data_IF_361330122611
#
_entry.id   IF_361330122611
#
_cell.length_a   1.000
_cell.length_b   1.000
_cell.length_c   1.000
_cell.angle_alpha   90.00
_cell.angle_beta   90.00
_cell.angle_gamma   90.00
#
_symmetry.space_group_name_H-M   'P 1'
#
loop_
_entity.id
_entity.type
_entity.pdbx_description
1 polymer ?
#
# COMPACT_ATOMS: atom_id res chain seq x y z
N UNK A 1 -6.14 -16.21 17.27
CA UNK A 1 -7.10 -16.82 15.79
C UNK A 1 -7.45 -15.88 15.37
N UNK A 2 -7.79 -16.05 13.96
CA UNK A 2 -8.16 -15.21 12.97
C UNK A 2 -9.89 -14.61 12.81
N UNK A 3 -9.94 -13.50 12.55
CA UNK A 3 -11.43 -13.05 11.58
C UNK A 3 -10.65 -12.24 10.86
N UNK A 4 -11.56 -12.25 9.60
CA UNK A 4 -11.38 -12.21 8.37
C UNK A 4 -11.03 -10.25 8.46
N UNK A 5 -10.16 -9.79 8.27
CA UNK A 5 -10.40 -8.31 7.95
C UNK A 5 -10.84 -8.15 6.38
N UNK A 6 -11.56 -9.31 5.49
CA UNK A 6 -11.21 -9.14 4.11
C UNK A 6 -12.71 -7.95 3.67
N UNK A 7 -13.54 -7.58 4.93
CA UNK A 7 -14.24 -6.90 4.49
C UNK A 7 -14.69 -5.44 5.00
N UNK A 8 -13.65 -4.74 5.76
CA UNK A 8 -13.68 -3.34 5.98
C UNK A 8 -13.00 -2.59 4.65
N UNK A 9 -12.54 -3.37 3.50
CA UNK A 9 -12.09 -2.26 2.10
C UNK A 9 -13.20 -2.20 1.33
N UNK A 10 -14.33 -2.33 2.37
CA UNK A 10 -15.40 -2.34 0.78
C UNK A 10 -16.41 -1.24 1.31
N UNK A 11 -16.44 -1.17 2.75
CA UNK A 11 -17.18 -0.33 3.67
C UNK A 11 -17.00 1.57 3.17
N UNK A 12 -15.68 1.77 3.82
CA UNK A 12 -15.41 3.02 3.88
C UNK A 12 -15.22 3.78 2.70
N UNK A 13 -15.54 3.14 1.59
CA UNK A 13 -15.55 4.34 -0.04
C UNK A 13 -16.98 4.42 0.20
N UNK A 14 -17.74 4.03 0.51
CA UNK A 14 -19.34 3.81 0.08
C UNK A 14 -20.04 5.15 1.14
N UNK A 15 -19.43 5.54 2.61
CA UNK A 15 -19.86 6.07 3.35
C UNK A 15 -19.63 7.77 3.33
N UNK A 16 -18.67 8.52 3.02
CA UNK A 16 -18.05 9.47 2.72
C UNK A 16 -18.94 10.41 2.16
N UNK A 17 -20.12 10.12 1.88
CA UNK A 17 -20.90 11.29 0.28
C UNK A 17 -22.31 11.19 1.65
N UNK A 18 -22.69 11.14 2.61
CA UNK A 18 -23.93 10.73 3.27
C UNK A 18 -23.91 11.81 4.63
N UNK A 19 -22.68 12.13 5.35
CA UNK A 19 -22.25 12.11 6.89
C UNK A 19 -22.51 13.97 6.69
N UNK A 20 -22.22 14.44 5.69
CA UNK A 20 -21.93 15.78 5.57
C UNK A 20 -23.32 16.71 5.64
N UNK A 21 -24.53 16.05 5.68
CA UNK A 21 -25.48 16.77 5.94
C UNK A 21 -26.64 16.76 6.81
N UNK A 22 -26.40 16.03 7.80
CA UNK A 22 -26.77 16.19 9.39
C UNK A 22 -26.56 16.63 10.40
N UNK A 23 -25.35 17.17 10.43
CA UNK A 23 -24.83 17.92 11.56
C UNK A 23 -25.23 19.22 11.77
N UNK A 24 -26.16 19.78 10.94
CA UNK A 24 -26.83 21.28 11.33
C UNK A 24 -27.66 21.91 12.27
N UNK A 25 -28.70 20.61 12.86
CA UNK A 25 -30.04 20.90 13.45
C UNK A 25 -29.84 20.48 14.99
N UNK A 26 -28.97 20.29 15.76
CA UNK A 26 -28.58 19.56 17.27
C UNK A 26 -27.72 20.53 18.08
N UNK A 27 -28.21 21.75 17.58
CA UNK A 27 -27.62 23.16 18.60
C UNK A 27 -28.65 23.88 19.25
N UNK A 28 -29.63 23.65 19.29
CA UNK A 28 -30.83 24.73 19.88
C UNK A 28 -31.64 24.19 20.30
N UNK A 29 -31.47 23.33 21.61
CA UNK A 29 -32.13 22.68 22.85
C UNK A 29 -31.70 22.05 24.26
N UNK A 30 -31.08 23.10 24.36
CA UNK A 30 -30.74 22.77 26.17
C UNK A 30 -30.48 23.89 27.07
N UNK A 31 -31.85 24.99 27.71
CA UNK A 31 -31.35 25.79 28.10
C UNK A 31 -32.26 25.93 29.57
N UNK A 32 -32.16 25.90 30.49
CA UNK A 32 -33.62 25.94 31.34
C UNK A 32 -33.97 25.08 32.10
N UNK A 33 -33.76 24.85 33.63
CA UNK A 33 -34.16 23.60 34.50
C UNK A 33 -33.41 23.71 35.34
N UNK A 34 -33.27 24.52 36.87
CA UNK A 34 -33.05 24.44 37.56
C UNK A 34 -33.64 23.22 38.83
N UNK A 35 -32.70 22.65 39.54
CA UNK A 35 -33.14 22.04 41.01
C UNK A 35 -32.57 21.94 41.82
N UNK A 36 -32.60 22.47 42.96
CA UNK A 36 -31.42 22.91 43.85
C UNK A 36 -31.55 21.31 45.34
N UNK A 37 -30.31 21.54 45.55
CA UNK A 37 -30.22 20.44 47.37
C UNK A 37 -29.37 19.22 46.66
N UNK A 38 -28.15 18.97 47.66
CA UNK A 38 -28.02 19.13 49.12
C UNK A 38 -26.86 19.11 49.04
N UNK A 39 -25.54 19.63 49.70
CA UNK A 39 -24.68 19.26 50.14
C UNK A 39 -23.74 18.17 50.62
N UNK A 40 -22.92 17.54 50.33
CA UNK A 40 -22.37 16.45 50.70
C UNK A 40 -20.91 16.45 50.33
N UNK A 41 -19.78 16.76 51.57
CA UNK A 41 -18.55 17.01 51.25
C UNK A 41 -17.74 15.60 50.08
N UNK A 42 -17.50 15.96 49.44
CA UNK A 42 -16.02 15.44 48.96
C UNK A 42 -14.60 16.08 47.93
N UNK A 43 -13.45 16.22 49.34
CA UNK A 43 -12.35 16.00 48.07
C UNK A 43 -12.18 16.24 46.85
N UNK A 44 -11.95 17.55 46.64
CA UNK A 44 -11.10 18.12 45.22
C UNK A 44 -10.23 16.61 44.96
N UNK A 45 -10.66 16.25 43.24
CA UNK A 45 -9.35 15.85 42.40
C UNK A 45 -9.16 14.12 42.14
N UNK A 46 -10.09 13.57 42.93
CA UNK A 46 -9.90 11.87 42.12
C UNK A 46 -10.64 11.26 41.52
N UNK A 47 -10.02 11.31 40.05
CA UNK A 47 -10.78 10.36 38.81
C UNK A 47 -11.96 9.20 39.70
N UNK A 48 -12.87 9.10 39.02
CA UNK A 48 -13.99 8.46 39.65
C UNK A 48 -13.20 6.82 38.17
N UNK A 49 -12.73 6.08 38.54
CA UNK A 49 -12.18 5.14 38.03
C UNK A 49 -13.40 4.23 37.25
N UNK A 50 -14.48 3.79 38.47
CA UNK A 50 -15.97 3.29 37.54
C UNK A 50 -16.95 4.10 36.57
N UNK A 51 -16.40 5.61 37.02
CA UNK A 51 -17.34 6.16 36.23
C UNK A 51 -16.79 6.38 34.84
N UNK A 52 -15.20 6.53 34.86
CA UNK A 52 -14.76 6.38 33.62
C UNK A 52 -14.61 4.91 32.98
N UNK A 53 -14.58 3.57 33.73
CA UNK A 53 -14.73 2.40 33.12
C UNK A 53 -16.41 2.49 32.55
N UNK A 54 -17.15 2.75 32.96
CA UNK A 54 -18.63 2.51 32.54
C UNK A 54 -18.70 3.50 31.31
N UNK A 55 -17.85 4.63 30.90
CA UNK A 55 -18.16 5.81 29.78
C UNK A 55 -17.23 4.54 28.65
N UNK A 56 -16.25 3.96 28.91
CA UNK A 56 -15.47 3.18 28.26
C UNK A 56 -16.53 1.97 27.72
N UNK A 57 -17.06 1.42 28.62
CA UNK A 57 -17.48 -0.10 28.44
C UNK A 57 -18.76 0.47 27.63
N UNK A 58 -19.41 1.98 27.57
CA UNK A 58 -20.68 2.13 26.53
C UNK A 58 -20.19 2.66 25.30
N UNK A 59 -18.68 2.91 25.08
CA UNK A 59 -18.31 3.72 23.57
C UNK A 59 -17.88 2.35 23.06
N UNK A 60 -17.70 1.13 24.00
CA UNK A 60 -17.22 -0.02 22.82
C UNK A 60 -18.09 -0.65 22.24
N UNK A 61 -19.27 -0.43 23.03
CA UNK A 61 -20.67 -1.37 22.28
C UNK A 61 -21.01 -0.38 20.79
N UNK A 62 -20.22 1.00 20.81
CA UNK A 62 -20.74 1.48 19.21
C UNK A 62 -19.58 1.40 18.50
N UNK A 63 -18.63 0.69 18.96
CA UNK A 63 -17.19 0.57 18.14
C UNK A 63 -16.61 -1.06 18.20
N UNK A 64 -17.07 -1.86 17.70
CA UNK A 64 -16.97 -3.49 18.30
C UNK A 64 -15.88 -4.29 17.16
N UNK A 65 -15.58 -2.89 16.27
CA UNK A 65 -14.82 -3.56 15.46
C UNK A 65 -12.94 -3.31 15.49
N UNK A 66 -12.86 -2.67 16.90
CA UNK A 66 -11.66 -1.98 17.69
C UNK A 66 -11.78 -0.44 17.57
N UNK A 67 -11.14 -0.02 18.46
CA UNK A 67 -10.93 1.32 18.95
C UNK A 67 -9.92 1.44 19.80
N UNK A 68 -9.31 2.93 19.63
CA UNK A 68 -8.42 3.60 20.62
C UNK A 68 -8.70 4.78 21.40
N UNK A 69 -8.86 4.97 22.98
CA UNK A 69 -9.68 5.77 23.20
C UNK A 69 -8.72 6.39 24.55
N UNK A 70 -8.77 7.81 24.20
CA UNK A 70 -8.15 8.78 25.15
C UNK A 70 -9.65 9.01 26.20
N UNK A 71 -9.13 8.35 27.25
CA UNK A 71 -10.21 8.42 28.55
C UNK A 71 -10.02 9.64 29.21
N UNK A 72 -9.15 10.36 29.12
CA UNK A 72 -9.40 11.72 29.67
C UNK A 72 -10.75 12.63 28.49
N UNK A 73 -10.23 12.60 27.04
CA UNK A 73 -11.17 13.31 26.19
C UNK A 73 -12.81 12.82 25.82
N UNK A 74 -12.44 11.43 26.40
CA UNK A 74 -13.10 10.40 25.66
C UNK A 74 -13.24 10.23 23.85
N UNK A 75 -12.00 10.57 23.26
CA UNK A 75 -11.79 10.58 21.87
C UNK A 75 -10.54 9.67 21.41
N UNK A 76 -10.74 9.08 20.06
CA UNK A 76 -10.08 8.83 19.19
C UNK A 76 -9.20 9.33 19.01
N UNK A 77 -7.70 8.89 18.98
CA UNK A 77 -6.38 9.21 18.46
C UNK A 77 -6.56 9.11 16.87
N UNK A 78 -6.36 9.75 16.20
CA UNK A 78 -6.26 9.44 14.46
C UNK A 78 -4.95 9.04 14.36
N UNK A 79 -3.89 9.05 15.00
CA UNK A 79 -2.16 9.41 14.56
C UNK A 79 -1.77 8.19 15.51
N UNK A 80 -0.90 7.39 15.35
CA UNK A 80 0.13 6.83 16.29
C UNK A 80 0.28 5.07 16.30
N UNK A 81 1.34 4.29 17.15
CA UNK A 81 1.03 2.84 16.89
C UNK A 81 0.49 2.66 18.55
N UNK A 82 -0.79 2.07 18.16
CA UNK A 82 -1.43 1.47 19.46
C UNK A 82 -0.65 -0.23 20.29
N UNK A 83 -0.16 -0.05 21.14
CA UNK A 83 0.37 -0.77 21.99
C UNK A 83 -0.01 -1.48 23.45
N UNK A 84 -0.96 -2.34 23.61
CA UNK A 84 -1.24 -2.93 24.56
C UNK A 84 -0.05 -3.36 25.61
N UNK A 85 -0.53 -2.71 27.22
CA UNK A 85 0.48 -3.74 28.16
C UNK A 85 -0.11 -4.53 28.69
N UNK A 86 1.06 -5.84 29.09
CA UNK A 86 0.95 -6.64 29.32
C UNK A 86 -0.12 -6.78 30.63
N UNK A 87 0.73 -6.27 31.65
CA UNK A 87 -0.34 -5.45 33.07
C UNK A 87 -2.08 -5.81 33.19
N UNK A 88 -2.79 -5.42 31.69
CA UNK A 88 -4.01 -5.30 31.51
C UNK A 88 -4.60 -6.46 30.49
N UNK A 89 -3.86 -7.38 29.61
CA UNK A 89 -4.37 -8.18 28.94
C UNK A 89 -5.67 -9.53 29.63
N UNK A 90 -5.91 -9.79 28.50
CA UNK A 90 -7.04 -10.67 29.04
C UNK A 90 -8.45 -10.47 29.90
N UNK A 91 -8.29 -8.49 29.90
CA UNK A 91 -9.83 -7.99 30.32
C UNK A 91 -10.63 -8.27 29.52
N UNK A 92 -12.26 -8.55 29.58
CA UNK A 92 -12.98 -9.03 28.80
C UNK A 92 -14.71 -8.78 29.60
N UNK A 93 -14.22 -7.85 30.47
CA UNK A 93 -15.84 -7.62 31.15
C UNK A 93 -15.63 -6.61 31.64
N UNK A 94 -17.04 -5.82 31.59
CA UNK A 94 -17.10 -4.71 32.53
C UNK A 94 -16.43 -4.80 33.55
N UNK A 95 -16.66 -5.47 34.44
CA UNK A 95 -15.61 -5.90 35.93
C UNK A 95 -14.46 -5.49 36.01
N UNK A 96 -13.92 -6.00 34.55
CA UNK A 96 -12.35 -5.49 34.86
C UNK A 96 -11.85 -4.66 34.32
N UNK A 97 -12.85 -3.77 33.55
CA UNK A 97 -12.21 -2.60 32.76
C UNK A 97 -11.91 -1.75 34.06
N UNK A 98 -12.03 -1.53 35.41
CA UNK A 98 -11.48 -0.86 36.24
C UNK A 98 -10.50 -0.75 36.93
N UNK A 99 -9.83 -2.38 36.52
CA UNK A 99 -8.45 -2.27 36.59
C UNK A 99 -7.42 -1.81 35.45
N UNK A 100 -8.22 -1.83 33.71
CA UNK A 100 -7.72 -1.39 32.81
C UNK A 100 -7.35 -0.17 33.02
N UNK A 101 -8.55 0.88 33.23
CA UNK A 101 -8.91 2.26 33.61
C UNK A 101 -7.46 2.57 34.23
N UNK A 102 -7.38 2.27 35.72
CA UNK A 102 -6.72 2.52 36.73
C UNK A 102 -4.95 2.62 36.16
N UNK A 103 -5.25 1.58 35.45
CA UNK A 103 -3.22 1.34 34.54
C UNK A 103 -3.21 2.22 33.48
N UNK A 104 -4.34 2.49 32.73
CA UNK A 104 -3.83 3.71 31.66
C UNK A 104 -4.01 4.60 32.59
N UNK A 105 -4.48 5.14 33.63
CA UNK A 105 -4.88 6.82 34.02
C UNK A 105 -3.19 6.61 34.83
N UNK A 106 -2.38 6.05 34.80
CA UNK A 106 -0.84 5.81 36.02
C UNK A 106 0.17 5.71 34.75
N UNK A 107 -0.20 5.80 33.05
CA UNK A 107 0.92 5.13 32.18
C UNK A 107 0.19 6.47 31.36
N UNK A 108 -0.27 5.52 30.10
CA UNK A 108 -0.38 6.95 28.76
C UNK A 108 -1.80 7.51 28.59
N UNK A 109 -2.77 6.70 29.73
CA UNK A 109 -4.22 7.65 29.66
C UNK A 109 -4.82 7.03 27.95
N UNK A 110 -4.56 6.30 27.92
CA UNK A 110 -5.19 5.15 26.77
C UNK A 110 -5.94 4.11 26.82
N UNK A 111 -7.12 3.50 26.43
CA UNK A 111 -7.86 2.02 26.40
C UNK A 111 -8.32 1.63 25.07
N UNK A 112 -7.92 0.30 24.65
CA UNK A 112 -7.71 -0.23 23.50
C UNK A 112 -8.62 -1.39 23.87
N UNK A 113 -9.56 -1.54 22.53
CA UNK A 113 -10.46 -2.76 22.73
C UNK A 113 -10.97 -3.56 21.44
N UNK A 114 -11.51 -4.24 21.31
CA UNK A 114 -12.25 -4.98 20.34
C UNK A 114 -13.45 -6.22 20.85
N UNK A 115 -14.60 -5.96 20.47
CA UNK A 115 -15.55 -7.18 20.33
C UNK A 115 -14.91 -8.36 19.13
N UNK A 116 -14.59 -9.92 20.08
CA UNK A 116 -14.59 -11.35 19.22
C UNK A 116 -16.08 -11.58 19.27
N UNK A 117 -16.57 -11.86 18.37
CA UNK A 117 -18.02 -12.75 17.65
C UNK A 117 -17.80 -14.09 17.46
N UNK A 118 -16.24 -14.72 17.61
CA UNK A 118 -16.56 -15.71 17.94
C UNK A 118 -16.75 -16.22 19.50
N UNK A 119 -16.38 -15.32 20.44
CA UNK A 119 -16.62 -16.15 21.85
C UNK A 119 -17.44 -15.28 22.31
N UNK A 120 -17.92 -14.56 22.15
CA UNK A 120 -19.16 -12.99 22.57
C UNK A 120 -18.10 -11.92 23.22
N UNK A 121 -17.21 -11.94 23.68
CA UNK A 121 -16.54 -11.39 24.58
C UNK A 121 -15.90 -9.96 23.88
N UNK A 122 -15.96 -8.82 24.62
CA UNK A 122 -15.04 -7.86 24.42
C UNK A 122 -13.53 -8.07 25.06
N UNK A 123 -12.77 -7.53 24.81
CA UNK A 123 -11.13 -7.16 25.12
C UNK A 123 -10.94 -5.75 25.42
N UNK A 124 -10.28 -5.73 26.62
CA UNK A 124 -9.78 -4.52 26.73
C UNK A 124 -8.34 -4.33 26.95
N UNK A 125 -7.33 -3.25 26.68
CA UNK A 125 -6.12 -3.38 27.36
C UNK A 125 -5.56 -1.47 27.47
N UNK A 126 -5.06 -1.79 28.70
CA UNK A 126 -4.09 -0.25 28.54
C UNK A 126 -3.24 0.15 27.70
N UNK A 127 -3.19 0.85 26.57
CA UNK A 127 -2.62 1.14 25.59
C UNK A 127 -1.51 2.02 25.73
N UNK A 128 -0.54 2.11 24.98
CA UNK A 128 0.49 3.32 24.66
C UNK A 128 0.53 3.57 23.11
N UNK A 129 0.61 4.84 23.27
CA UNK A 129 0.46 5.47 22.06
C UNK A 129 2.08 5.48 21.53
N UNK A 130 3.05 4.84 20.34
CA UNK A 130 4.15 5.32 19.70
C UNK A 130 3.49 6.21 18.87
N UNK A 131 4.90 7.39 18.72
CA UNK A 131 4.80 8.31 17.16
C UNK A 131 4.88 6.93 16.14
N UNK A 132 4.25 7.03 14.86
CA UNK A 132 4.43 6.44 13.36
C UNK A 132 5.77 5.75 13.08
N UNK A 133 6.58 6.92 13.07
CA UNK A 133 8.07 6.84 13.23
C UNK A 133 8.96 5.94 13.80
N UNK A 134 8.07 5.47 15.12
CA UNK A 134 9.40 4.61 15.73
C UNK A 134 8.30 3.09 15.97
N UNK A 135 8.55 2.83 14.28
CA UNK A 135 7.45 1.38 14.08
C UNK A 135 8.65 0.12 15.24
N UNK A 136 9.78 0.34 15.24
CA UNK A 136 10.41 -0.54 15.81
C UNK A 136 10.23 -0.86 17.17
N UNK A 137 10.88 0.35 17.76
CA UNK A 137 10.49 0.73 19.03
C UNK A 137 8.89 -0.09 19.55
N UNK A 138 7.94 0.49 18.93
CA UNK A 138 6.41 -0.35 18.96
C UNK A 138 6.17 -1.68 19.03
N UNK A 139 6.86 -2.01 17.70
CA UNK A 139 7.25 -3.97 17.68
C UNK A 139 7.99 -4.18 18.77
N UNK A 140 9.22 -3.62 19.52
CA UNK A 140 9.91 -4.39 20.54
C UNK A 140 9.10 -4.06 22.15
N UNK A 141 8.58 -3.23 21.95
CA UNK A 141 7.33 -2.76 23.12
C UNK A 141 6.60 -4.15 23.63
N UNK A 142 5.81 -4.45 22.13
CA UNK A 142 4.54 -5.23 21.94
C UNK A 142 5.18 -6.52 22.15
N UNK A 143 6.14 -6.87 21.78
CA UNK A 143 7.27 -8.35 21.91
C UNK A 143 7.20 -8.66 23.68
N UNK A 144 8.04 -7.65 24.21
CA UNK A 144 8.54 -7.24 25.48
C UNK A 144 6.81 -7.21 26.53
N UNK A 145 6.10 -7.10 25.90
CA UNK A 145 4.43 -6.82 26.31
C UNK A 145 3.36 -8.16 26.10
N UNK A 146 3.95 -9.43 25.57
CA UNK A 146 3.44 -10.57 25.01
C UNK A 146 2.52 -10.07 24.44
N UNK A 147 2.38 -8.92 23.47
CA UNK A 147 1.49 -8.74 22.52
C UNK A 147 1.41 -9.76 21.22
N UNK A 148 0.59 -10.32 19.90
CA UNK A 148 0.41 -10.53 19.09
C UNK A 148 0.67 -9.81 17.78
N UNK A 149 -0.13 -8.60 18.31
CA UNK A 149 0.28 -7.37 16.69
C UNK A 149 0.11 -6.01 17.62
N UNK A 150 0.89 -4.90 16.72
CA UNK A 150 0.27 -3.67 17.08
C UNK A 150 -0.78 -3.19 15.81
N UNK A 151 -1.04 -1.69 15.93
CA UNK A 151 -1.86 -1.16 15.12
C UNK A 151 -1.56 0.25 14.85
N UNK A 152 -1.57 0.59 13.73
CA UNK A 152 -1.23 2.01 12.90
C UNK A 152 -2.61 2.87 12.61
N UNK A 153 -2.79 3.66 13.91
CA UNK A 153 -4.16 4.52 13.97
C UNK A 153 -4.39 4.80 12.18
N UNK A 154 -3.11 5.53 11.56
CA UNK A 154 -3.98 6.35 10.57
C UNK A 154 -4.14 5.41 9.41
N UNK A 155 -3.85 4.11 9.30
CA UNK A 155 -4.49 3.53 8.29
C UNK A 155 -4.96 2.16 8.53
N UNK A 156 -5.58 2.31 9.89
CA UNK A 156 -5.69 1.31 10.66
C UNK A 156 -5.38 -0.10 10.09
N UNK A 157 -3.87 -0.36 10.74
CA UNK A 157 -3.26 -1.03 9.76
C UNK A 157 -2.46 -2.46 10.82
N UNK A 158 -3.15 -3.74 11.22
CA UNK A 158 -2.56 -4.70 12.40
C UNK A 158 -1.24 -4.87 11.80
N UNK A 159 -0.04 -5.06 12.63
CA UNK A 159 0.89 -5.46 12.31
C UNK A 159 1.45 -6.41 13.35
N UNK A 160 1.20 -7.76 12.68
CA UNK A 160 1.76 -9.15 13.76
C UNK A 160 3.18 -8.95 13.92
N UNK A 161 3.38 -9.23 14.94
CA UNK A 161 4.99 -9.44 15.75
C UNK A 161 5.91 -10.64 15.54
N UNK A 162 5.12 -11.59 14.85
CA UNK A 162 5.74 -12.30 14.13
C UNK A 162 5.88 -12.76 12.76
N UNK A 163 5.30 -11.62 11.76
CA UNK A 163 4.65 -11.25 10.67
C UNK A 163 6.13 -11.02 10.12
N UNK A 164 6.29 -10.74 8.44
CA UNK A 164 7.20 -9.94 7.30
C UNK A 164 7.13 -8.83 8.06
N UNK A 165 6.56 -7.76 8.15
CA UNK A 165 7.46 -6.45 8.15
C UNK A 165 7.85 -6.70 9.60
N UNK A 166 7.50 -7.09 10.40
CA UNK A 166 8.54 -7.29 11.96
C UNK A 166 9.77 -7.60 11.68
N UNK A 167 9.75 -8.96 10.64
CA UNK A 167 11.24 -10.05 9.93
C UNK A 167 11.81 -8.38 9.45
N UNK A 168 11.30 -7.42 8.84
CA UNK A 168 11.67 -6.64 7.85
C UNK A 168 12.50 -5.86 8.48
N UNK A 169 11.58 -5.39 10.12
CA UNK A 169 11.85 -4.24 10.93
C UNK A 169 13.58 -4.20 11.44
N UNK A 170 13.40 -5.58 12.24
CA UNK A 170 14.37 -6.46 13.15
C UNK A 170 15.32 -6.29 12.20
N UNK A 171 15.53 -6.85 10.97
CA UNK A 171 16.57 -6.49 9.89
C UNK A 171 17.16 -5.30 9.64
N UNK A 172 16.53 -4.46 10.21
CA UNK A 172 16.67 -2.93 9.63
C UNK A 172 17.00 -3.04 7.96
N UNK A 173 16.44 -3.71 7.08
CA UNK A 173 16.38 -3.36 5.58
C UNK A 173 15.27 -3.83 4.87
N UNK A 174 14.68 -3.60 4.31
CA UNK A 174 13.49 -3.64 2.88
C UNK A 174 14.84 -4.72 1.93
N UNK A 175 14.34 -5.18 1.63
CA UNK A 175 15.14 -5.80 0.06
C UNK A 175 14.22 -6.39 -1.02
N UNK A 176 14.58 -5.31 -2.37
CA UNK A 176 13.62 -5.19 -3.46
C UNK A 176 14.32 -5.52 -4.70
N UNK A 177 13.70 -6.24 -5.59
CA UNK A 177 13.76 -7.38 -6.79
C UNK A 177 13.59 -6.08 -7.56
N UNK A 178 14.47 -5.63 -8.50
CA UNK A 178 13.91 -4.95 -9.77
C UNK A 178 14.90 -5.30 -10.73
N UNK A 179 14.33 -4.93 -12.21
CA UNK A 179 14.98 -5.35 -13.31
C UNK A 179 16.31 -4.02 -13.68
N UNK A 180 15.78 -3.12 -13.57
CA UNK A 180 16.57 -2.05 -13.72
C UNK A 180 16.99 -1.71 -15.47
N UNK A 181 16.01 -2.30 -15.95
CA UNK A 181 15.70 -2.09 -17.53
C UNK A 181 14.91 -1.18 -17.82
N UNK A 182 13.60 -0.63 -17.32
CA UNK A 182 12.67 0.09 -17.77
C UNK A 182 12.33 1.58 -17.11
N UNK A 183 12.86 2.16 -18.29
CA UNK A 183 12.65 3.52 -18.39
C UNK A 183 11.37 3.96 -18.21
N UNK A 184 10.56 4.96 -17.39
CA UNK A 184 11.24 6.28 -16.56
C UNK A 184 10.88 5.15 -15.19
N UNK A 185 10.35 3.55 -14.94
CA UNK A 185 10.16 3.07 -13.64
C UNK A 185 11.31 2.48 -13.10
N UNK A 186 11.86 2.00 -13.44
CA UNK A 186 13.49 1.21 -12.58
C UNK A 186 14.32 1.23 -13.91
N UNK A 187 15.76 1.84 -13.76
CA UNK A 187 16.97 1.82 -14.19
C UNK A 187 18.00 1.66 -13.52
N UNK A 188 19.17 1.32 -13.92
CA UNK A 188 20.05 0.89 -13.34
C UNK A 188 21.36 1.56 -13.69
N UNK A 189 22.01 2.50 -13.75
CA UNK A 189 23.05 3.15 -13.97
C UNK A 189 24.40 2.30 -13.88
N UNK A 190 25.35 2.73 -14.66
CA UNK A 190 26.35 1.60 -14.65
C UNK A 190 27.21 1.98 -13.34
N UNK A 191 27.09 2.87 -12.48
CA UNK A 191 27.66 2.95 -11.10
C UNK A 191 26.90 2.04 -10.40
N UNK A 192 26.05 1.46 -10.38
CA UNK A 192 24.92 0.37 -10.04
C UNK A 192 24.24 1.19 -9.35
N UNK A 193 23.47 2.21 -9.12
CA UNK A 193 22.58 2.78 -8.53
C UNK A 193 21.39 2.72 -9.58
N UNK A 194 20.07 2.52 -8.72
CA UNK A 194 18.90 2.35 -9.50
C UNK A 194 18.16 4.20 -9.17
N UNK A 195 17.52 4.05 -10.14
CA UNK A 195 16.65 5.57 -10.04
C UNK A 195 15.23 5.18 -10.68
N UNK A 196 13.89 5.98 -10.64
CA UNK A 196 12.93 5.34 -11.18
C UNK A 196 11.58 5.69 -10.48
N UNK A 197 10.31 5.76 -11.15
CA UNK A 197 8.90 6.01 -10.32
C UNK A 197 9.00 4.90 -9.36
N UNK A 198 9.26 3.59 -9.51
CA UNK A 198 8.96 2.27 -9.25
C UNK A 198 10.44 2.12 -8.05
N UNK A 199 11.77 3.08 -8.17
CA UNK A 199 12.43 3.00 -7.08
C UNK A 199 12.35 3.46 -5.34
N UNK A 200 11.39 5.24 -5.97
CA UNK A 200 10.97 5.86 -5.23
C UNK A 200 10.15 5.66 -4.18
N UNK A 201 8.90 4.69 -5.06
CA UNK A 201 7.78 3.95 -4.28
C UNK A 201 8.12 3.00 -3.49
N UNK A 202 9.72 2.17 -3.90
CA UNK A 202 10.24 1.41 -2.80
C UNK A 202 10.89 2.28 -1.67
N UNK A 203 11.80 3.30 -2.02
CA UNK A 203 12.27 4.08 -0.85
C UNK A 203 11.01 4.73 -0.10
N UNK A 204 9.93 5.33 -0.45
CA UNK A 204 9.21 5.48 0.46
C UNK A 204 8.32 4.42 1.38
N UNK A 205 7.86 3.25 0.70
CA UNK A 205 7.87 1.93 1.79
C UNK A 205 8.91 1.88 2.72
N UNK A 206 10.30 1.74 2.47
CA UNK A 206 11.12 1.95 3.18
C UNK A 206 11.23 2.80 4.33
N UNK A 207 11.10 3.78 4.14
CA UNK A 207 10.68 4.86 4.94
C UNK A 207 9.85 4.90 5.67
N UNK A 208 8.53 4.60 5.62
CA UNK A 208 7.23 4.44 6.48
C UNK A 208 7.66 2.77 7.23
N UNK A 209 8.75 2.14 6.56
CA UNK A 209 8.86 1.07 7.95
C UNK A 209 10.33 1.54 8.70
N UNK A 210 10.62 2.61 8.61
CA UNK A 210 11.97 2.99 9.53
C UNK A 210 12.96 2.57 9.26
N UNK A 211 13.13 1.89 8.17
CA UNK A 211 14.50 0.60 7.59
C UNK A 211 15.19 1.61 6.30
N UNK A 212 16.42 0.67 5.99
CA UNK A 212 17.44 1.29 4.78
C UNK A 212 16.50 0.02 3.61
N UNK A 213 17.09 0.75 2.44
CA UNK A 213 16.85 0.08 1.29
C UNK A 213 17.90 -0.57 0.64
N UNK A 214 17.64 -1.97 -0.17
CA UNK A 214 18.35 -2.59 -0.93
C UNK A 214 17.84 -3.25 -2.17
N UNK A 215 18.42 -2.87 -2.97
CA UNK A 215 18.15 -3.50 -4.44
C UNK A 215 18.87 -4.86 -4.84
N UNK A 216 17.72 -5.79 -5.50
CA UNK A 216 18.34 -6.93 -6.16
C UNK A 216 18.58 -6.84 -7.41
N UNK A 217 19.16 -7.06 -8.36
CA UNK A 217 18.70 -7.64 -9.74
C UNK A 217 17.88 -8.59 -9.62
N UNK A 218 16.54 -8.48 -10.87
CA UNK A 218 16.30 -9.80 -11.52
C UNK A 218 15.63 -9.41 -12.76
N UNK A 219 15.17 -10.35 -13.42
CA UNK A 219 14.88 -10.19 -14.73
C UNK A 219 13.54 -10.72 -15.47
N UNK A 220 12.96 -9.97 -16.17
CA UNK A 220 11.20 -10.33 -16.89
C UNK A 220 11.49 -11.69 -17.00
N UNK A 221 12.36 -12.80 -17.38
CA UNK A 221 12.04 -14.39 -17.52
C UNK A 221 11.82 -14.56 -16.13
N UNK A 222 12.59 -13.92 -15.11
CA UNK A 222 12.95 -14.99 -14.04
C UNK A 222 12.32 -14.08 -12.60
N UNK A 223 11.71 -12.93 -12.76
CA UNK A 223 10.80 -12.29 -12.27
C UNK A 223 9.76 -13.18 -10.99
N UNK A 224 8.86 -13.92 -11.63
CA UNK A 224 7.95 -14.95 -10.80
C UNK A 224 8.74 -15.83 -9.80
N UNK A 225 10.11 -16.77 -10.21
CA UNK A 225 10.28 -17.66 -9.73
C UNK A 225 11.12 -16.61 -8.87
N UNK A 226 11.73 -15.25 -9.03
CA UNK A 226 12.95 -15.29 -8.05
C UNK A 226 11.91 -14.63 -6.57
N UNK A 227 10.65 -14.10 -7.39
CA UNK A 227 9.42 -13.67 -5.93
C UNK A 227 9.19 -14.86 -5.20
N UNK A 228 9.40 -15.85 -5.66
CA UNK A 228 8.56 -17.39 -5.37
C UNK A 228 9.96 -18.51 -4.42
N UNK A 229 11.37 -17.76 -4.56
CA UNK A 229 12.48 -18.47 -4.56
C UNK A 229 12.28 -19.26 -3.15
N UNK A 230 13.04 -19.94 -2.36
CA UNK A 230 13.60 -20.65 -1.60
C UNK A 230 14.94 -20.93 -1.42
N UNK A 231 16.23 -20.50 -0.82
CA UNK A 231 15.73 -18.95 0.40
C UNK A 231 15.25 -17.70 -0.63
N UNK A 232 14.63 -16.92 -0.22
CA UNK A 232 13.95 -16.01 -0.24
C UNK A 232 14.78 -14.72 -0.81
N UNK A 233 15.21 -14.54 -1.93
CA UNK A 233 15.98 -13.51 -2.18
C UNK A 233 15.55 -12.01 -2.44
N UNK A 234 14.58 -11.49 -2.34
CA UNK A 234 13.82 -10.29 -1.70
C UNK A 234 12.43 -10.67 -1.16
N UNK A 235 12.38 -9.14 -0.29
CA UNK A 235 11.19 -9.40 0.58
C UNK A 235 9.45 -8.95 -0.66
N UNK A 236 10.07 -7.90 -1.66
CA UNK A 236 9.36 -7.53 -2.46
C UNK A 236 9.45 -7.35 -3.86
N UNK A 237 8.48 -6.62 -5.16
CA UNK A 237 9.39 -6.61 -6.34
C UNK A 237 8.65 -5.40 -7.18
N UNK A 238 9.53 -4.24 -7.43
CA UNK A 238 8.91 -2.97 -7.99
C UNK A 238 9.50 -3.31 -9.74
N UNK A 239 9.50 -1.84 -10.05
CA UNK A 239 9.91 -1.42 -11.73
C UNK A 239 8.63 -1.99 -12.86
N UNK A 240 7.57 -1.00 -12.65
CA UNK A 240 6.63 -1.26 -13.86
C UNK A 240 5.75 -2.96 -13.99
N UNK A 241 5.87 -3.78 -12.91
CA UNK A 241 5.09 -4.72 -12.69
C UNK A 241 3.79 -4.78 -12.81
N UNK A 242 3.11 -4.61 -14.26
CA UNK A 242 1.78 -5.03 -14.41
C UNK A 242 0.47 -6.02 -13.50
N UNK A 243 -0.61 -5.51 -12.90
CA UNK A 243 -1.43 -6.65 -12.18
C UNK A 243 -2.07 -7.09 -13.33
N UNK A 244 -1.65 -8.81 -13.27
CA UNK A 244 -2.70 -9.26 -13.33
C UNK A 244 -3.33 -10.52 -12.60
N UNK A 245 -4.29 -10.82 -13.28
CA UNK A 245 -4.95 -12.28 -12.54
C UNK A 245 -4.54 -13.87 -13.05
N UNK A 246 -3.32 -14.15 -13.46
CA UNK A 246 -2.54 -14.72 -13.67
C UNK A 246 -1.03 -14.24 -11.99
N UNK A 247 -0.73 -13.65 -12.21
CA UNK A 247 0.31 -13.08 -10.93
C UNK A 247 -0.60 -13.02 -9.64
N UNK A 248 -1.74 -12.77 -9.39
CA UNK A 248 -2.85 -12.79 -8.42
C UNK A 248 -2.99 -14.62 -8.32
N UNK A 249 -3.20 -15.35 -8.60
CA UNK A 249 -3.31 -16.52 -8.33
C UNK A 249 -2.12 -17.03 -7.54
N UNK A 250 -0.72 -16.69 -8.24
CA UNK A 250 0.35 -17.40 -7.71
C UNK A 250 0.97 -16.41 -6.70
N UNK A 251 1.12 -15.30 -6.94
CA UNK A 251 1.45 -14.27 -5.57
C UNK A 251 0.64 -12.98 -5.57
N UNK A 252 1.05 -11.97 -4.18
CA UNK A 252 0.40 -11.30 -3.84
C UNK A 252 0.98 -9.93 -4.35
N UNK A 253 -0.12 -9.13 -4.35
CA UNK A 253 -0.17 -7.66 -5.74
C UNK A 253 -0.59 -6.78 -4.68
N UNK A 254 -0.11 -5.86 -4.56
CA UNK A 254 -0.66 -4.13 -4.19
C UNK A 254 -1.48 -3.88 -4.93
N UNK A 255 -2.32 -2.84 -4.60
CA UNK A 255 -3.40 -2.09 -5.15
C UNK A 255 -2.73 -1.38 -6.20
N UNK A 256 -3.27 -0.96 -7.38
CA UNK A 256 -2.88 -0.22 -8.22
C UNK A 256 -2.30 1.45 -8.03
N UNK A 257 -1.00 2.03 -8.40
CA UNK A 257 -0.71 3.02 -8.11
C UNK A 257 -0.22 4.23 -9.39
N UNK A 258 -0.53 3.20 -10.31
CA UNK A 258 0.10 4.15 -11.92
C UNK A 258 -0.99 3.23 -12.84
N UNK A 259 -1.52 3.70 -13.85
CA UNK A 259 -2.24 3.62 -14.92
C UNK A 259 -0.81 2.64 -15.94
N UNK A 260 -1.08 1.80 -16.70
CA UNK A 260 -0.65 0.99 -17.38
C UNK A 260 -1.41 0.01 -18.96
N UNK A 261 -1.25 0.14 -19.96
CA UNK A 261 -1.47 -0.36 -21.00
C UNK A 261 -0.65 -0.43 -22.64
N UNK A 262 -0.57 -1.77 -23.12
CA UNK A 262 0.45 -1.75 -24.55
C UNK A 262 -0.13 -0.70 -25.30
N UNK A 263 1.15 -0.12 -25.67
CA UNK A 263 1.48 1.08 -27.03
C UNK A 263 1.94 0.42 -28.27
N UNK A 264 2.60 1.22 -29.07
CA UNK A 264 3.66 1.10 -29.37
C UNK A 264 5.04 2.31 -29.93
N UNK A 265 6.03 1.84 -29.99
CA UNK A 265 6.91 3.09 -30.37
C UNK A 265 7.28 2.87 -32.04
N UNK A 266 7.39 3.23 -32.90
CA UNK A 266 7.63 3.63 -34.42
C UNK A 266 8.36 4.94 -35.13
N UNK A 267 8.79 4.73 -35.27
CA UNK A 267 9.35 5.60 -36.85
C UNK A 267 8.40 6.58 -36.75
N UNK A 268 9.43 8.06 -36.22
CA UNK A 268 8.02 9.69 -36.27
C UNK A 268 7.38 9.65 -37.49
N UNK A 269 8.20 9.29 -38.72
CA UNK A 269 8.44 9.15 -40.02
C UNK A 269 6.66 8.42 -40.34
N UNK A 270 6.64 7.09 -39.61
CA UNK A 270 5.52 6.40 -39.91
C UNK A 270 4.29 6.27 -38.92
N UNK A 271 4.67 7.32 -38.30
CA UNK A 271 3.19 7.46 -37.23
C UNK A 271 1.96 7.14 -37.40
N UNK A 272 1.26 7.90 -39.06
CA UNK A 272 0.45 7.35 -39.72
C UNK A 272 0.29 6.53 -40.30
N UNK A 273 0.89 5.44 -40.27
CA UNK A 273 1.25 4.09 -40.61
C UNK A 273 0.78 2.80 -39.48
N UNK A 274 1.16 3.17 -38.33
CA UNK A 274 0.45 2.73 -37.39
C UNK A 274 -0.41 3.01 -36.62
N UNK A 275 -1.38 3.03 -36.51
CA UNK A 275 -3.13 3.63 -35.97
C UNK A 275 -3.47 2.10 -35.54
N UNK A 276 -3.20 1.15 -35.70
CA UNK A 276 -4.19 -0.54 -35.16
C UNK A 276 -3.24 -1.58 -35.19
N UNK A 277 -3.62 -2.46 -34.14
CA UNK A 277 -3.33 -3.47 -34.65
C UNK A 277 -2.74 -4.50 -35.98
N UNK A 278 -4.00 -3.95 -36.87
CA UNK A 278 -4.44 -4.40 -38.41
C UNK A 278 -3.19 -3.92 -39.07
N UNK A 279 -2.59 -2.71 -38.39
CA UNK A 279 -1.54 -2.07 -39.33
C UNK A 279 -0.09 -2.32 -38.97
N UNK A 280 0.05 -3.22 -37.97
CA UNK A 280 1.38 -4.03 -37.59
C UNK A 280 1.10 -5.48 -37.94
N UNK A 281 0.33 -6.22 -37.56
CA UNK A 281 0.03 -7.47 -37.55
C UNK A 281 0.04 -7.84 -39.44
N UNK A 282 1.19 -7.52 -40.19
CA UNK A 282 1.35 -7.95 -41.33
C UNK A 282 2.98 -8.27 -41.94
N UNK A 283 2.92 -9.44 -42.74
CA UNK A 283 4.01 -9.90 -42.95
C UNK A 283 5.50 -9.43 -42.98
N UNK A 284 5.36 -8.08 -43.89
CA UNK A 284 6.29 -7.15 -43.81
C UNK A 284 6.77 -6.36 -42.73
N UNK A 285 6.02 -5.90 -41.47
CA UNK A 285 6.18 -5.69 -40.51
C UNK A 285 7.05 -6.45 -39.54
N UNK A 286 8.20 -5.35 -39.27
CA UNK A 286 8.97 -6.58 -37.63
C UNK A 286 8.95 -5.66 -36.60
N UNK A 287 8.31 -6.43 -35.93
CA UNK A 287 7.66 -6.02 -34.56
C UNK A 287 9.29 -6.52 -33.00
N UNK A 288 9.74 -5.58 -32.85
CA UNK A 288 10.33 -5.67 -31.59
C UNK A 288 10.23 -5.72 -29.92
N UNK A 289 10.31 -6.81 -29.43
CA UNK A 289 10.00 -7.15 -28.11
C UNK A 289 11.38 -7.71 -27.38
N UNK A 290 11.20 -7.27 -26.04
CA UNK A 290 12.20 -7.77 -25.00
C UNK A 290 11.25 -9.58 -24.46
N UNK A 291 12.45 -9.63 -23.65
CA UNK A 291 11.90 -11.57 -23.73
C UNK A 291 10.91 -11.85 -22.15
N UNK A 292 10.41 -13.04 -22.31
CA UNK A 292 9.64 -13.44 -21.31
C UNK A 292 8.74 -12.89 -20.50
N UNK A 293 8.09 -11.30 -20.63
CA UNK A 293 7.31 -10.18 -19.74
C UNK A 293 6.08 -10.39 -21.08
N UNK A 294 4.97 -9.85 -20.65
CA UNK A 294 4.22 -9.54 -20.79
C UNK A 294 4.00 -8.81 -22.79
N UNK A 295 5.00 -7.67 -23.06
CA UNK A 295 5.22 -7.71 -24.09
C UNK A 295 5.18 -8.83 -25.19
N UNK A 296 6.11 -9.69 -25.39
CA UNK A 296 6.39 -10.99 -25.71
C UNK A 296 5.13 -11.23 -26.00
N UNK A 297 4.59 -11.47 -24.64
CA UNK A 297 2.84 -12.55 -24.59
C UNK A 297 1.93 -11.67 -25.98
N UNK A 298 2.25 -10.59 -25.64
CA UNK A 298 1.12 -9.95 -26.30
C UNK A 298 1.43 -10.07 -28.02
N UNK A 299 2.80 -9.22 -28.30
CA UNK A 299 3.03 -9.57 -29.31
C UNK A 299 2.54 -10.90 -30.82
N UNK A 300 3.02 -12.14 -29.65
CA UNK A 300 2.84 -13.49 -30.04
C UNK A 300 1.09 -13.93 -29.72
N UNK A 301 0.16 -13.12 -28.85
CA UNK A 301 -0.70 -13.68 -29.56
C UNK A 301 -1.83 -12.98 -30.47
N UNK A 302 -1.31 -11.55 -30.16
CA UNK A 302 -2.35 -10.41 -31.28
C UNK A 302 -1.66 -10.07 -32.76
N UNK A 303 0.01 -10.61 -33.15
CA UNK A 303 0.67 -9.78 -34.67
C UNK A 303 1.01 -11.46 -34.73
N UNK A 304 0.44 -12.56 -35.07
CA UNK A 304 0.43 -13.43 -35.84
C UNK A 304 1.30 -13.52 -36.95
N UNK A 305 1.31 -12.78 -38.00
CA UNK A 305 1.88 -12.51 -39.15
C UNK A 305 2.45 -11.59 -39.22
N UNK A 306 3.07 -10.78 -38.06
CA UNK A 306 4.14 -9.89 -38.16
C UNK A 306 5.43 -10.72 -38.21
N UNK A 307 6.56 -10.48 -38.27
CA UNK A 307 7.68 -10.75 -38.12
C UNK A 307 8.56 -10.26 -36.69
N UNK A 308 8.40 -11.65 -35.54
CA UNK A 308 8.29 -10.60 -33.89
C UNK A 308 10.10 -11.46 -33.62
N UNK A 309 10.89 -10.32 -33.88
CA UNK A 309 11.96 -10.29 -33.13
C UNK A 309 12.34 -9.64 -31.42
N UNK A 310 13.00 -11.19 -31.12
CA UNK A 310 12.72 -10.79 -29.71
C UNK A 310 14.16 -10.41 -29.30
N UNK A 311 14.10 -9.16 -29.14
CA UNK A 311 15.96 -8.18 -28.47
C UNK A 311 15.89 -8.77 -27.03
N UNK A 312 17.53 -9.23 -26.51
CA UNK A 312 17.70 -9.48 -25.27
C UNK A 312 17.77 -8.25 -24.09
N UNK A 313 18.49 -7.14 -24.49
CA UNK A 313 18.32 -5.78 -23.69
C UNK A 313 17.42 -4.86 -24.49
N UNK A 314 16.02 -4.65 -23.48
CA UNK A 314 15.01 -3.70 -23.53
C UNK A 314 15.25 -2.25 -24.23
N UNK A 315 16.45 -1.69 -23.22
CA UNK A 315 16.88 -0.17 -23.28
C UNK A 315 17.62 -0.60 -24.81
N UNK A 316 17.99 -1.30 -25.67
CA UNK A 316 18.23 -1.07 -26.78
C UNK A 316 17.29 -0.80 -28.34
N UNK A 317 16.10 -1.41 -27.64
CA UNK A 317 14.91 -1.70 -28.88
C UNK A 317 14.39 -0.20 -29.06
N UNK A 318 14.02 1.05 -28.78
CA UNK A 318 13.85 2.05 -29.26
C UNK A 318 14.85 2.69 -30.04
N UNK A 319 16.03 2.82 -29.59
CA UNK A 319 17.13 3.04 -31.06
C UNK A 319 17.56 2.34 -32.22
N UNK A 320 17.09 0.60 -32.16
CA UNK A 320 17.10 -0.34 -32.84
C UNK A 320 15.81 0.28 -34.15
N UNK A 321 14.40 0.21 -33.18
CA UNK A 321 13.02 1.20 -33.97
C UNK A 321 13.60 2.40 -34.83
N UNK A 322 14.73 3.38 -33.77
CA UNK A 322 14.66 4.77 -34.52
C UNK A 322 15.38 4.90 -35.81
N UNK A 323 16.12 3.29 -36.09
CA UNK A 323 16.99 3.41 -37.04
C UNK A 323 16.82 2.93 -37.90
N UNK A 324 16.04 1.72 -37.66
CA UNK A 324 15.31 1.47 -38.95
C UNK A 324 15.40 -0.44 -38.66
N UNK A 325 16.32 -0.65 -37.74
CA UNK A 325 16.33 -2.34 -37.76
C UNK A 325 15.14 -3.11 -37.27
N UNK A 326 14.38 -2.73 -36.72
CA UNK A 326 12.60 -3.25 -36.52
C UNK A 326 11.96 -2.02 -36.61
N UNK A 327 10.67 -1.91 -37.37
CA UNK A 327 9.38 -1.61 -37.71
C UNK A 327 8.52 -0.68 -36.03
N UNK A 328 8.25 -1.31 -34.89
CA UNK A 328 7.65 -1.18 -34.15
C UNK A 328 7.94 -1.93 -32.73
N UNK A 329 8.15 -1.19 -31.85
CA UNK A 329 8.34 -2.20 -31.00
C UNK A 329 7.15 -1.77 -30.07
N UNK A 330 6.59 -3.34 -29.50
CA UNK A 330 5.63 -3.29 -28.28
C UNK A 330 5.87 -3.01 -27.25
N UNK A 331 4.95 -2.20 -26.43
CA UNK A 331 5.51 -1.17 -25.22
C UNK A 331 4.14 -0.36 -24.39
N UNK A 332 4.89 0.00 -23.59
CA UNK A 332 3.85 0.50 -22.58
C UNK A 332 3.15 2.30 -22.52
N UNK A 333 1.89 2.53 -22.50
CA UNK A 333 2.20 4.05 -22.01
C UNK A 333 2.53 4.57 -21.03
N UNK A 334 3.74 3.61 -20.08
CA UNK A 334 4.15 4.37 -19.18
C UNK A 334 5.52 4.70 -19.51
N UNK A 335 5.98 3.68 -20.26
CA UNK A 335 7.61 3.94 -21.51
C UNK A 335 7.40 4.46 -22.68
N UNK A 336 6.79 4.76 -23.24
CA UNK A 336 6.70 5.13 -24.32
C UNK A 336 6.94 6.89 -24.64
N UNK A 337 6.35 7.37 -23.61
CA UNK A 337 6.26 9.02 -23.56
C UNK A 337 7.66 9.20 -23.20
N UNK A 338 8.50 8.63 -22.54
CA UNK A 338 10.33 8.82 -22.11
C UNK A 338 10.90 8.79 -23.00
N UNK A 339 10.41 7.59 -24.04
CA UNK A 339 11.47 7.32 -25.27
C UNK A 339 11.02 8.72 -26.72
N UNK A 340 9.91 9.17 -26.69
CA UNK A 340 9.28 9.95 -27.34
C UNK A 340 10.24 11.54 -26.83
N UNK A 341 10.40 11.71 -26.24
CA UNK A 341 10.54 12.80 -25.51
C UNK A 341 11.90 13.32 -25.13
N UNK A 342 12.68 12.06 -25.71
CA UNK A 342 14.41 11.86 -25.73
C UNK A 342 14.55 11.57 -26.86
N UNK A 343 14.18 10.78 -28.10
CA UNK A 343 14.09 10.73 -29.23
C UNK A 343 13.54 11.45 -30.36
N UNK A 344 13.69 11.98 -30.64
CA UNK A 344 13.00 12.87 -31.90
C UNK A 344 12.29 11.99 -33.33
N UNK A 345 13.53 11.11 -33.50
CA UNK A 345 13.30 10.03 -34.44
C UNK A 345 11.87 9.05 -34.33
N UNK A 346 11.71 8.95 -32.73
CA UNK A 346 10.45 8.12 -32.45
C UNK A 346 8.85 8.51 -31.98
N UNK A 347 8.14 7.50 -32.65
CA UNK A 347 6.49 8.28 -31.98
C UNK A 347 6.08 7.15 -31.51
N UNK A 348 5.20 7.65 -30.24
CA UNK A 348 3.80 6.74 -30.74
C UNK A 348 2.44 7.59 -30.76
N UNK A 349 1.89 7.15 -31.50
CA UNK A 349 0.77 7.20 -31.97
C UNK A 349 -0.38 6.92 -31.31
N UNK A 350 -0.40 5.61 -30.29
CA UNK A 350 -1.54 5.04 -29.45
C UNK A 350 -1.90 5.25 -28.23
N UNK A 351 -0.53 6.45 -27.79
CA UNK A 351 -0.79 6.86 -26.37
C UNK A 351 -2.06 7.07 -25.21
N UNK A 352 -2.66 7.34 -26.28
CA UNK A 352 -4.22 8.13 -25.88
C UNK A 352 -5.56 6.83 -25.92
N UNK A 353 -4.98 5.71 -26.73
CA UNK A 353 -5.71 4.30 -27.10
C UNK A 353 -4.74 3.23 -27.26
N UNK A 354 -4.31 2.60 -26.01
CA UNK A 354 -3.42 1.42 -26.10
C UNK A 354 -4.34 0.41 -26.34
N UNK A 355 -3.79 -0.45 -26.48
CA UNK A 355 -5.09 -1.89 -26.71
C UNK A 355 -4.82 -2.33 -25.90
N UNK A 356 -4.55 -2.23 -24.36
CA UNK A 356 -5.02 -2.73 -23.05
C UNK A 356 -5.29 -2.06 -22.29
N UNK A 357 -5.85 -2.33 -20.98
CA UNK A 357 -5.89 -1.44 -19.98
C UNK A 357 -5.26 -2.35 -18.67
N UNK A 358 -4.90 -0.89 -17.89
CA UNK A 358 -4.33 -2.45 -16.84
C UNK A 358 -3.36 -0.59 -15.63
N UNK A 359 -2.67 -1.37 -14.39
CA UNK A 359 -2.14 -1.00 -13.68
C UNK A 359 -0.97 -1.77 -12.99
N UNK A 360 0.12 -0.97 -12.58
CA UNK A 360 1.19 -1.33 -11.89
C UNK A 360 0.92 -1.36 -10.32
N UNK A 361 1.58 -2.63 -10.16
CA UNK A 361 1.37 -2.77 -8.13
C UNK A 361 3.21 -3.49 -7.73
N UNK A 362 2.81 -3.70 -6.99
CA UNK A 362 4.09 -4.09 -5.82
C UNK A 362 3.97 -5.47 -6.28
N UNK A 363 4.64 -6.55 -6.31
CA UNK A 363 4.85 -7.92 -6.40
C UNK A 363 5.62 -8.57 -4.84
N UNK A 364 4.45 -9.50 -4.86
CA UNK A 364 5.18 -9.70 -3.08
C UNK A 364 4.76 -11.59 -3.39
N UNK A 365 5.74 -12.17 -2.51
CA UNK A 365 5.06 -13.82 -2.35
C UNK A 365 4.12 -14.46 -1.57
N UNK A 366 3.23 -15.67 -1.83
CA UNK A 366 2.20 -15.80 -0.85
C UNK A 366 2.80 -15.30 0.94
N UNK A 367 1.70 -15.55 1.20
CA UNK A 367 1.32 -15.82 2.68
C UNK A 367 2.17 -14.73 3.40
N UNK A 368 2.39 -13.29 2.81
CA UNK A 368 3.05 -12.03 3.30
C UNK A 368 1.69 -10.90 3.64
N UNK A 369 0.86 -10.98 3.58
CA UNK A 369 0.03 -10.52 3.94
C UNK A 369 -0.13 -9.37 4.56
N UNK A 370 0.68 -9.54 5.60
CA UNK A 370 0.98 -7.80 6.46
C UNK A 370 2.12 -7.08 5.84
N UNK A 371 2.92 -7.56 5.37
CA UNK A 371 3.61 -7.12 4.19
C UNK A 371 2.65 -6.27 2.77
N UNK A 372 1.66 -6.93 2.32
CA UNK A 372 0.61 -6.49 1.72
C UNK A 372 -0.10 -5.57 1.90
N UNK A 373 -0.96 -5.29 3.42
CA UNK A 373 -1.23 -4.38 4.04
C UNK A 373 -0.54 -3.35 4.01
N UNK A 374 0.55 -3.77 4.57
CA UNK A 374 0.92 -2.16 4.77
C UNK A 374 1.47 -1.56 4.09
N UNK A 375 1.79 -2.14 2.70
CA UNK A 375 2.58 -1.56 1.10
C UNK A 375 1.00 -0.65 0.75
N UNK A 376 -0.22 -1.54 1.02
CA UNK A 376 -1.37 -0.67 0.31
C UNK A 376 -1.83 0.27 1.21
N UNK A 377 -1.45 0.23 2.63
CA UNK A 377 -1.68 1.51 3.41
C UNK A 377 -0.64 2.90 3.00
N UNK A 378 0.84 2.74 2.75
CA UNK A 378 1.20 3.72 1.99
C UNK A 378 0.44 4.28 0.83
N UNK A 379 0.45 2.99 -0.45
CA UNK A 379 -0.03 3.75 -1.41
C UNK A 379 -1.45 4.61 -0.70
N UNK A 380 -2.31 3.96 -0.06
CA UNK A 380 -3.78 5.24 0.79
C UNK A 380 -3.18 6.17 0.81
N UNK A 381 -2.19 6.01 1.60
CA UNK A 381 -1.46 7.71 2.11
C UNK A 381 -0.98 8.34 1.22
N UNK A 382 -0.46 8.01 0.19
CA UNK A 382 1.15 8.73 -0.50
C UNK A 382 -0.57 9.60 -1.39
N UNK A 383 -1.83 8.78 -2.09
CA UNK A 383 -2.76 8.94 -2.72
C UNK A 383 -3.28 10.15 -2.20
N UNK A 384 -3.77 10.27 -0.55
CA UNK A 384 -4.33 11.50 0.45
C UNK A 384 -3.66 12.29 0.25
N UNK A 385 -2.38 12.32 0.48
CA UNK A 385 -1.49 13.04 0.97
C UNK A 385 -0.87 14.00 -0.53
N UNK A 386 -1.22 13.34 -1.94
CA UNK A 386 -0.67 13.80 -2.96
C UNK A 386 0.91 14.05 -2.95
N UNK A 387 1.48 13.00 -2.49
CA UNK A 387 2.65 12.85 -2.32
C UNK A 387 2.83 11.61 -3.99
N UNK A 388 1.90 10.68 -4.19
CA UNK A 388 2.23 10.01 -5.17
C UNK A 388 1.70 10.82 -6.72
N UNK A 389 0.68 11.96 -6.53
CA UNK A 389 0.65 12.93 -7.49
C UNK A 389 1.71 13.35 -8.49
N UNK A 390 2.59 14.19 -7.28
CA UNK A 390 4.01 14.83 -7.26
C UNK A 390 4.68 13.86 -8.04
N UNK A 391 5.18 12.52 -7.16
CA UNK A 391 5.81 11.56 -7.84
C UNK A 391 5.39 11.49 -9.61
N UNK A 392 3.89 11.21 -9.66
CA UNK A 392 3.94 11.24 -11.54
C UNK A 392 4.19 12.21 -12.22
N UNK A 393 3.92 13.59 -11.52
CA UNK A 393 4.33 14.75 -12.43
C UNK A 393 5.88 15.01 -12.67
N UNK A 394 6.83 14.50 -11.07
CA UNK A 394 8.06 14.37 -11.45
C UNK A 394 8.78 13.87 -12.68
N UNK A 395 8.06 12.52 -13.10
CA UNK A 395 8.22 11.60 -14.25
C UNK A 395 7.34 11.74 -15.37
N UNK A 396 6.68 12.81 -15.11
CA UNK A 396 5.73 12.74 -16.52
C UNK A 396 4.79 11.73 -16.68
N UNK A 397 4.61 11.06 -15.87
CA UNK A 397 3.63 9.63 -16.13
C UNK A 397 2.00 10.23 -15.49
N UNK A 398 1.30 9.72 -15.82
CA UNK A 398 -0.32 10.01 -16.09
C UNK A 398 -0.91 9.16 -14.94
N UNK A 399 -1.80 9.45 -13.79
CA UNK A 399 -2.76 8.64 -12.63
C UNK A 399 -3.42 8.14 -13.36
N UNK A 400 -4.26 8.42 -14.15
CA UNK A 400 -5.21 7.43 -14.26
C UNK A 400 -5.54 7.83 -15.95
N UNK A 401 -6.64 7.06 -16.72
CA UNK A 401 -6.71 6.90 -17.73
C UNK A 401 -7.45 8.23 -18.33
#
# INVERSE_FOLDING_TARGET
MMVNFRRLNNIIMKQNSLLHLMAIVLVVAMSMGLISCSNNDKTAGQTDVSALADRVWEFSRTHPDGFTLDISTMTEPTQGIAVGYAATQNSHSRSQLDKVVAHALQNDGFVGGWYNSSDGLYYFDSTRLFPENQLKEAIEFGKKNGQNSIFILSSFTEIPLEGKVAEIVNRGMLIVGTTGDYRPLSFREPDGRYWGFGIEMAEEIATQLGVGIKFVPTSWPTLSADVQAEPQLFDMAVGGITITDARKQQMLMSDGYLANGKTILCRATEKERYQSLADINRPEVRVMVNPGGLNEKFARENLTRATIIVHQQNEEIPSLVASGDADVMITEITEAPWYVNNDSRLAAPLLSQPFTHGEIGVLMRQGQDDLLAFVNAVIVRMKSDGSLRRLHEKYGLVYSY
#
